data_IF_384704475229
#
_entry.id   IF_384704475229
#
_cell.length_a   1.000
_cell.length_b   1.000
_cell.length_c   1.000
_cell.angle_alpha   90.00
_cell.angle_beta   90.00
_cell.angle_gamma   90.00
#
_symmetry.space_group_name_H-M   'P 1'
#
loop_
_entity.id
_entity.type
_entity.pdbx_description
1 polymer ?
#
# COMPACT_ATOMS: atom_id res chain seq x y z
N UNK A 1 1.77 10.18 17.42
CA UNK A 1 3.14 9.87 17.61
C UNK A 1 4.02 10.27 17.43
N UNK A 2 5.26 10.22 17.87
CA UNK A 2 6.84 10.58 17.70
C UNK A 2 7.42 9.88 17.13
N UNK A 3 7.58 9.12 17.00
CA UNK A 3 8.65 7.92 16.04
C UNK A 3 9.20 8.13 15.06
N UNK A 4 8.05 8.39 13.87
CA UNK A 4 8.21 8.46 12.59
C UNK A 4 9.15 9.50 12.28
N UNK A 5 9.15 10.72 12.73
CA UNK A 5 10.04 11.83 12.09
C UNK A 5 11.23 11.22 12.51
N UNK A 6 11.69 11.26 13.30
CA UNK A 6 13.16 11.13 14.20
C UNK A 6 13.71 10.13 13.47
N UNK A 7 12.78 9.21 13.56
CA UNK A 7 13.73 7.65 12.72
C UNK A 7 13.95 8.19 11.14
N UNK A 8 12.89 8.68 10.36
CA UNK A 8 13.16 9.40 9.33
C UNK A 8 14.51 10.21 9.30
N UNK A 9 14.68 11.39 10.34
CA UNK A 9 16.12 12.42 10.13
C UNK A 9 17.37 11.34 10.70
N UNK A 10 16.82 10.67 11.26
CA UNK A 10 18.16 10.03 11.96
C UNK A 10 18.70 9.10 10.55
N UNK A 11 18.14 8.62 9.72
CA UNK A 11 18.10 8.04 8.19
C UNK A 11 19.08 9.23 7.40
N UNK A 12 18.71 10.36 7.33
CA UNK A 12 19.27 11.37 7.39
C UNK A 12 17.81 11.55 6.55
N UNK A 13 16.89 11.57 5.89
CA UNK A 13 15.54 11.43 4.98
C UNK A 13 14.94 12.89 5.26
N UNK A 14 15.21 13.43 4.47
CA UNK A 14 15.15 14.87 4.67
C UNK A 14 13.29 15.62 3.89
N UNK A 15 13.16 14.98 2.98
CA UNK A 15 12.26 14.73 2.05
C UNK A 15 11.41 13.26 1.77
N UNK A 16 9.97 13.59 1.40
CA UNK A 16 9.36 11.74 0.54
C UNK A 16 9.32 12.40 -0.60
N UNK A 17 9.56 11.59 -1.19
CA UNK A 17 8.65 11.39 -2.91
C UNK A 17 7.26 10.85 -2.62
N UNK A 18 7.29 10.30 -2.05
CA UNK A 18 5.78 9.33 -1.62
C UNK A 18 5.67 8.84 -0.35
N UNK A 19 4.48 9.60 0.37
CA UNK A 19 3.51 8.79 1.44
C UNK A 19 2.64 7.93 1.02
N UNK A 20 2.80 6.94 1.36
CA UNK A 20 0.99 5.93 1.09
C UNK A 20 0.67 5.73 2.61
N UNK A 21 -0.44 5.74 2.64
CA UNK A 21 -1.50 5.32 3.44
C UNK A 21 -2.00 4.60 3.19
N UNK A 22 -2.53 3.11 3.71
CA UNK A 22 -3.26 1.72 3.44
C UNK A 22 -4.42 2.45 3.59
N UNK A 23 -5.14 2.69 4.63
CA UNK A 23 -6.19 3.58 5.12
C UNK A 23 -5.67 4.45 6.23
N UNK A 24 -7.28 5.31 7.13
CA UNK A 24 -6.88 6.33 7.57
C UNK A 24 -7.47 5.98 8.73
N UNK A 25 -7.18 4.91 9.55
CA UNK A 25 -7.29 4.18 11.01
C UNK A 25 -6.15 4.86 11.61
N UNK A 26 -5.89 5.29 13.04
CA UNK A 26 -4.67 5.41 13.63
C UNK A 26 -3.59 5.20 13.68
N UNK A 27 -3.58 3.81 14.13
CA UNK A 27 -2.65 2.63 13.85
C UNK A 27 -1.86 2.61 12.57
N UNK A 28 -2.54 3.14 11.47
CA UNK A 28 -1.76 3.18 10.23
C UNK A 28 -1.27 4.73 9.45
N UNK A 29 -2.58 5.51 10.38
CA UNK A 29 -2.25 7.11 9.64
C UNK A 29 -1.78 8.09 10.84
N UNK A 30 -1.89 7.79 11.98
CA UNK A 30 -1.82 8.22 13.17
C UNK A 30 -0.49 9.49 12.94
N UNK A 31 0.41 8.79 12.60
CA UNK A 31 1.76 9.33 12.58
C UNK A 31 1.86 10.48 11.24
N UNK A 32 1.00 10.63 10.22
CA UNK A 32 1.15 11.21 8.90
C UNK A 32 0.77 12.44 9.27
N UNK A 33 0.23 13.32 10.15
CA UNK A 33 -0.01 14.72 10.58
C UNK A 33 1.24 15.38 10.71
N UNK A 34 2.36 14.59 11.68
CA UNK A 34 3.58 14.74 12.12
C UNK A 34 4.77 14.94 11.10
N UNK A 35 4.26 13.80 10.13
CA UNK A 35 5.34 13.80 9.12
C UNK A 35 5.15 14.87 8.11
N UNK A 36 3.74 15.39 7.90
CA UNK A 36 3.77 16.36 6.91
C UNK A 36 3.49 17.66 7.36
N UNK A 37 3.61 17.72 8.44
CA UNK A 37 4.35 19.16 9.25
C UNK A 37 5.74 19.44 9.05
N UNK A 38 6.88 18.31 9.02
CA UNK A 38 7.75 18.68 9.72
C UNK A 38 8.90 18.05 8.05
N UNK A 39 8.67 17.10 7.34
CA UNK A 39 9.41 16.46 6.24
C UNK A 39 7.91 17.09 5.37
N UNK A 40 8.98 17.65 3.98
CA UNK A 40 8.05 17.58 3.05
C UNK A 40 8.13 16.35 1.64
N UNK A 41 6.68 16.40 1.49
CA UNK A 41 6.19 15.40 1.46
C UNK A 41 5.81 15.30 -0.45
N UNK A 42 6.41 15.15 -1.41
CA UNK A 42 5.68 15.46 -3.00
C UNK A 42 4.42 14.33 -3.01
N UNK A 43 4.11 13.60 -3.26
CA UNK A 43 2.52 12.76 -3.18
C UNK A 43 2.11 12.73 -2.16
N UNK A 44 0.84 12.63 -1.35
CA UNK A 44 -0.35 11.80 -0.31
C UNK A 44 -0.99 11.09 -1.16
N UNK A 45 -0.66 9.53 -0.68
CA UNK A 45 -1.63 8.78 -1.57
C UNK A 45 -1.96 7.75 -0.59
N UNK A 46 -3.51 7.58 -0.30
CA UNK A 46 -4.32 7.06 0.24
C UNK A 46 -5.63 6.30 -0.09
N UNK A 47 -6.19 5.62 0.55
CA UNK A 47 -7.44 4.96 0.03
C UNK A 47 -8.45 6.25 0.09
N UNK A 48 -8.49 7.06 1.02
CA UNK A 48 -9.63 7.69 1.71
C UNK A 48 -8.85 9.11 1.67
N UNK A 49 -9.14 10.42 1.22
CA UNK A 49 -9.12 11.85 1.82
C UNK A 49 -8.53 11.96 2.83
N UNK A 50 -7.25 12.25 2.92
CA UNK A 50 -6.80 12.65 4.64
C UNK A 50 -6.70 14.02 4.72
N UNK A 51 -7.75 14.58 5.82
CA UNK A 51 -8.08 16.17 6.07
C UNK A 51 -8.16 16.50 4.31
N UNK A 52 -7.44 18.15 4.71
CA UNK A 52 -7.32 18.67 3.71
C UNK A 52 -6.12 18.87 2.90
N UNK A 53 -5.47 17.94 3.06
CA UNK A 53 -4.22 17.45 2.30
C UNK A 53 -4.29 17.21 0.52
N UNK A 54 -3.89 17.51 -0.26
CA UNK A 54 -4.13 16.94 -1.24
C UNK A 54 -3.62 15.78 -1.67
N UNK A 55 -4.68 14.78 -1.71
CA UNK A 55 -4.54 13.24 -1.53
C UNK A 55 -4.58 12.57 -2.97
N UNK A 56 -3.85 11.90 -3.31
CA UNK A 56 -4.18 10.96 -4.63
C UNK A 56 -4.42 9.43 -3.85
N UNK A 57 -5.78 9.41 -4.51
CA UNK A 57 -6.25 8.24 -4.20
C UNK A 57 -5.62 7.29 -4.81
N UNK A 58 -5.59 6.01 -3.80
CA UNK A 58 -4.78 4.66 -4.66
C UNK A 58 -5.79 3.68 -5.31
N UNK A 59 -5.51 2.68 -6.75
CA UNK A 59 -6.32 2.82 -7.16
C UNK A 59 -5.64 0.93 -7.79
N UNK A 60 -6.29 0.22 -7.68
CA UNK A 60 -5.39 -0.94 -8.96
C UNK A 60 -5.29 -0.97 -10.23
N UNK A 61 -4.52 -1.08 -10.89
CA UNK A 61 -3.00 -0.61 -11.66
C UNK A 61 -2.82 0.34 -11.56
N UNK A 62 -2.64 1.76 -10.93
CA UNK A 62 -1.26 2.09 -10.59
C UNK A 62 0.01 1.56 -10.46
N UNK A 63 1.11 1.75 -11.06
CA UNK A 63 2.36 1.45 -11.02
C UNK A 63 3.65 2.35 -11.54
N UNK A 64 4.39 2.38 -10.65
CA UNK A 64 5.51 3.47 -10.71
C UNK A 64 6.34 2.29 -11.03
N UNK A 65 7.76 3.03 -10.95
CA UNK A 65 9.55 2.38 -10.13
C UNK A 65 10.24 3.48 -9.76
N UNK A 66 10.96 3.25 -8.90
CA UNK A 66 11.81 3.80 -7.81
C UNK A 66 13.04 3.07 -7.61
N UNK A 67 14.17 3.93 -8.43
CA UNK A 67 15.56 3.05 -8.27
C UNK A 67 15.73 1.19 -8.38
N UNK A 68 14.94 1.48 -9.55
CA UNK A 68 14.52 -0.33 -10.25
C UNK A 68 13.97 -0.85 -10.07
N UNK A 69 13.31 -0.74 -8.52
CA UNK A 69 12.01 -1.41 -7.83
C UNK A 69 10.90 -1.00 -8.13
N UNK A 70 10.36 -1.50 -9.04
CA UNK A 70 8.33 -1.65 -9.16
C UNK A 70 7.34 -1.73 -7.66
N UNK A 71 6.75 -0.65 -7.93
CA UNK A 71 5.42 -0.39 -7.25
C UNK A 71 4.74 -0.74 -8.25
N UNK A 72 3.37 -1.77 -7.50
CA UNK A 72 2.40 -1.53 -7.84
C UNK A 72 1.10 -1.89 -7.53
N UNK A 73 -0.23 -1.05 -7.69
CA UNK A 73 -1.47 -1.01 -6.14
C UNK A 73 -2.47 -2.12 -7.27
N UNK A 74 -2.72 -2.76 -6.30
CA UNK A 74 -3.06 -4.37 -6.40
C UNK A 74 -4.67 -3.79 -5.70
N UNK A 75 -4.76 -3.35 -5.10
CA UNK A 75 -6.17 -3.01 -4.42
C UNK A 75 -6.12 -1.01 -3.77
N UNK A 76 -7.74 -0.34 -3.82
CA UNK A 76 -8.95 -1.11 -4.53
C UNK A 76 -9.08 -0.91 -5.62
N UNK A 77 -9.96 -1.89 -6.03
CA UNK A 77 -10.62 -1.94 -7.74
C UNK A 77 -10.96 -0.75 -7.62
N UNK A 78 -10.89 0.42 -8.98
CA UNK A 78 -11.41 1.42 -9.40
C UNK A 78 -13.41 1.53 -9.33
N UNK A 79 -13.95 0.51 -9.69
CA UNK A 79 -15.34 0.01 -9.38
C UNK A 79 -15.76 -0.22 -8.20
N UNK A 80 -14.99 -0.06 -7.20
CA UNK A 80 -15.47 -0.46 -5.69
C UNK A 80 -15.22 1.26 -4.98
N UNK A 81 -14.73 2.00 -5.45
CA UNK A 81 -14.75 3.30 -5.05
C UNK A 81 -16.21 3.89 -5.27
N UNK A 82 -17.27 3.59 -6.09
CA UNK A 82 -18.27 3.69 -6.26
C UNK A 82 -19.45 2.62 -4.95
N UNK A 83 -18.80 1.04 -4.31
CA UNK A 83 -19.49 0.51 -3.43
C UNK A 83 -18.47 0.30 -2.37
N UNK A 84 -18.30 1.11 -1.83
CA UNK A 84 -17.45 1.14 -0.67
C UNK A 84 -17.86 0.21 0.71
N UNK A 85 -17.04 -0.63 0.94
CA UNK A 85 -17.41 -2.18 1.70
C UNK A 85 -18.32 -1.42 3.15
N UNK A 86 -18.95 -1.92 3.52
CA UNK A 86 -18.95 -1.42 4.61
C UNK A 86 -17.85 -1.19 6.01
N UNK A 87 -17.17 -2.31 5.51
CA UNK A 87 -15.46 -2.36 6.41
C UNK A 87 -14.63 -1.60 5.82
N UNK A 88 -14.40 -0.24 6.29
CA UNK A 88 -12.99 0.61 5.39
C UNK A 88 -12.01 -0.15 4.84
N UNK A 89 -11.36 -1.23 6.34
CA UNK A 89 -10.44 -1.82 5.95
C UNK A 89 -10.28 -2.65 4.58
N UNK A 90 -11.05 -2.97 4.04
CA UNK A 90 -11.00 -3.64 2.61
C UNK A 90 -11.24 -2.35 1.80
N UNK A 91 -11.06 -1.51 1.89
CA UNK A 91 -10.31 -0.02 1.03
C UNK A 91 -9.02 0.19 1.45
N UNK A 92 -8.07 -1.26 2.02
CA UNK A 92 -6.77 -1.00 2.04
C UNK A 92 -5.95 -0.85 0.61
N UNK A 93 -5.08 0.10 0.73
CA UNK A 93 -4.42 0.37 -0.31
C UNK A 93 -3.32 -0.89 -0.15
N UNK A 94 -3.61 -2.00 -1.04
CA UNK A 94 -2.96 -2.87 -1.38
C UNK A 94 -1.67 -3.09 -2.42
N UNK A 95 -0.54 -3.20 -1.69
CA UNK A 95 1.14 -3.14 -3.03
C UNK A 95 1.70 -4.11 -2.78
N UNK A 96 2.12 -4.41 -4.64
CA UNK A 96 2.80 -5.03 -4.36
C UNK A 96 4.21 -4.20 -4.55
N UNK A 97 6.26 -4.59 -4.27
CA UNK A 97 6.90 -4.15 -4.08
C UNK A 97 7.82 -5.32 -4.98
N UNK A 98 8.32 -5.11 -6.28
CA UNK A 98 9.13 -5.98 -6.89
C UNK A 98 10.97 -5.37 -6.58
N UNK A 99 11.64 -6.41 -6.35
CA UNK A 99 12.86 -5.78 -6.38
C UNK A 99 13.70 -6.01 -7.91
N UNK A 100 14.34 -5.10 -8.42
CA UNK A 100 15.45 -6.24 -9.57
C UNK A 100 16.25 -7.08 -8.81
N UNK A 101 16.31 -8.00 -10.71
CA UNK A 101 17.19 -8.79 -10.14
C UNK A 101 18.49 -8.66 -10.63
N UNK A 102 19.27 -9.60 -9.84
CA UNK A 102 20.87 -9.20 -10.08
C UNK A 102 21.25 -10.82 -10.81
N UNK A 103 22.69 -10.64 -11.19
CA UNK A 103 23.39 -11.65 -11.56
C UNK A 103 22.94 -13.43 -10.52
N UNK A 104 23.09 -12.59 -9.17
CA UNK A 104 23.23 -13.90 -8.21
C UNK A 104 21.29 -13.72 -7.57
N UNK A 105 20.81 -12.67 -7.51
CA UNK A 105 19.63 -13.05 -7.01
C UNK A 105 18.45 -12.77 -7.52
N UNK A 106 17.15 -13.61 -7.72
CA UNK A 106 16.23 -13.01 -8.44
C UNK A 106 15.58 -12.08 -7.61
N UNK A 107 14.49 -11.19 -8.57
CA UNK A 107 13.35 -10.78 -8.11
C UNK A 107 12.55 -11.14 -7.06
N UNK A 108 12.85 -10.06 -6.17
CA UNK A 108 11.89 -10.17 -4.82
C UNK A 108 10.60 -9.66 -4.79
N UNK A 109 9.47 -10.28 -4.23
CA UNK A 109 8.24 -9.78 -4.35
C UNK A 109 7.42 -9.61 -2.75
N UNK A 110 7.23 -8.47 -2.49
CA UNK A 110 6.54 -7.98 -1.39
C UNK A 110 5.07 -8.02 -1.61
N UNK A 111 3.99 -8.40 -1.00
CA UNK A 111 2.77 -7.94 -0.91
C UNK A 111 2.57 -7.17 0.45
N UNK A 112 2.36 -6.30 0.19
CA UNK A 112 1.88 -5.50 1.71
C UNK A 112 0.62 -5.25 1.71
N UNK A 113 -0.63 -5.74 2.74
CA UNK A 113 -2.26 -5.74 2.77
C UNK A 113 -2.85 -5.06 3.04
N UNK A 114 -2.00 -4.14 3.93
CA UNK A 114 -2.66 -2.90 5.50
C UNK A 114 -3.64 -3.81 5.87
N UNK A 115 -4.84 -3.11 6.00
CA UNK A 115 -5.91 -4.02 6.77
C UNK A 115 -7.14 -4.27 6.05
N UNK A 116 -6.54 -4.63 4.63
CA UNK A 116 -7.02 -5.58 4.04
C UNK A 116 -7.67 -7.42 4.36
N UNK A 117 -8.96 -7.50 4.26
CA UNK A 117 -9.74 -8.63 4.93
C UNK A 117 -10.02 -9.88 4.28
N UNK A 118 -10.51 -10.47 4.42
CA UNK A 118 -10.89 -11.22 3.76
C UNK A 118 -11.57 -11.25 2.26
N UNK A 119 -12.65 -9.91 2.20
CA UNK A 119 -13.32 -10.03 1.18
C UNK A 119 -11.91 -9.10 -0.16
N UNK A 120 -11.35 -8.46 0.28
CA UNK A 120 -9.99 -8.14 -0.67
C UNK A 120 -9.18 -9.12 -1.06
N UNK A 121 -8.46 -9.75 0.26
CA UNK A 121 -7.90 -11.14 -0.50
C UNK A 121 -8.71 -12.07 -1.68
N UNK A 122 -10.20 -12.23 -1.49
CA UNK A 122 -10.59 -13.44 -2.31
C UNK A 122 -10.70 -12.23 -3.73
N UNK A 123 -10.90 -11.65 -3.64
CA UNK A 123 -10.95 -10.48 -5.23
C UNK A 123 -9.39 -10.32 -5.74
N UNK A 124 -8.17 -10.26 -5.04
CA UNK A 124 -7.26 -10.25 -5.70
C UNK A 124 -6.97 -11.87 -6.01
N UNK A 125 -7.42 -12.89 -5.47
CA UNK A 125 -7.54 -14.35 -5.89
C UNK A 125 -7.98 -14.60 -7.30
N UNK A 126 -9.54 -13.99 -7.03
CA UNK A 126 -10.08 -14.17 -8.12
C UNK A 126 -9.22 -13.25 -9.88
N UNK A 127 -9.22 -12.39 -9.07
CA UNK A 127 -8.29 -11.47 -10.56
C UNK A 127 -6.98 -12.48 -11.29
N UNK A 128 -6.54 -12.85 -9.69
CA UNK A 128 -4.70 -13.27 -10.45
C UNK A 128 -5.40 -14.59 -11.67
N UNK A 129 -6.36 -15.35 -11.22
CA UNK A 129 -6.72 -16.50 -11.82
C UNK A 129 -7.40 -16.27 -13.11
N UNK A 130 -8.18 -15.14 -13.26
CA UNK A 130 -8.71 -14.49 -14.56
C UNK A 130 -7.77 -13.72 -15.91
N UNK A 131 -6.99 -12.91 -15.36
CA UNK A 131 -6.88 -11.93 -16.20
C UNK A 131 -5.11 -12.69 -17.12
N UNK A 132 -5.88 -12.25 -18.67
CA UNK A 132 -4.77 -12.58 -19.42
C UNK A 132 -4.29 -10.97 -19.67
N UNK A 133 -4.57 -10.02 -19.18
CA UNK A 133 -4.15 -8.32 -19.10
C UNK A 133 -3.03 -7.77 -18.44
N UNK A 134 -3.81 -8.64 -17.06
CA UNK A 134 -2.59 -8.25 -15.86
C UNK A 134 -2.31 -9.74 -15.65
N UNK A 135 -0.64 -10.15 -15.83
CA UNK A 135 0.24 -11.03 -15.25
C UNK A 135 0.37 -10.48 -14.13
N UNK A 136 -0.78 -10.79 -13.19
CA UNK A 136 -0.83 -10.48 -11.42
C UNK A 136 -0.63 -11.84 -10.73
N UNK A 137 0.68 -12.05 -11.31
CA UNK A 137 1.89 -13.15 -10.28
C UNK A 137 1.32 -12.68 -8.78
N UNK A 138 0.74 -13.11 -7.98
CA UNK A 138 0.21 -12.68 -6.60
C UNK A 138 1.70 -13.57 -6.08
N UNK A 139 2.46 -13.95 -6.94
CA UNK A 139 3.93 -15.12 -6.51
C UNK A 139 4.71 -13.90 -5.51
N UNK A 140 4.42 -14.15 -4.27
CA UNK A 140 4.75 -12.94 -3.29
C UNK A 140 5.97 -13.83 -2.13
N UNK A 141 7.15 -13.84 -2.47
CA UNK A 141 8.33 -14.18 -1.32
C UNK A 141 7.86 -13.78 0.00
N UNK A 142 7.46 -12.83 0.08
CA UNK A 142 7.00 -12.00 1.45
C UNK A 142 5.74 -11.33 1.48
N UNK A 143 4.65 -11.67 2.33
CA UNK A 143 3.47 -10.87 2.71
C UNK A 143 3.46 -10.47 4.08
N UNK A 144 3.69 -9.28 4.04
CA UNK A 144 2.75 -8.81 5.02
C UNK A 144 1.02 -8.56 5.55
N UNK A 145 0.92 -9.67 6.35
CA UNK A 145 -0.66 -9.71 6.18
C UNK A 145 -1.46 -8.65 6.70
N UNK A 146 -2.68 -9.25 6.55
CA UNK A 146 -3.52 -8.04 6.56
C UNK A 146 -4.35 -7.84 8.12
N UNK A 147 -4.53 -6.80 8.68
CA UNK A 147 -5.51 -6.27 10.01
C UNK A 147 -4.65 -7.12 11.07
N UNK A 148 -3.05 -6.84 11.63
CA UNK A 148 -2.60 -7.61 12.66
C UNK A 148 -2.63 -9.32 12.50
N UNK A 149 -2.69 -9.61 11.65
CA UNK A 149 -2.60 -11.28 11.53
C UNK A 149 -4.33 -11.34 12.64
N UNK A 150 -5.20 -10.97 12.28
CA UNK A 150 -6.49 -10.75 13.45
C UNK A 150 -7.16 -12.45 12.54
N UNK A 151 -8.31 -11.89 13.24
CA UNK A 151 -9.41 -13.18 13.06
C UNK A 151 -10.22 -13.41 11.71
N UNK A 152 -10.02 -11.81 11.20
CA UNK A 152 -10.46 -11.15 10.33
C UNK A 152 -9.64 -10.99 8.70
N UNK A 153 -8.32 -11.78 8.91
CA UNK A 153 -7.28 -11.65 8.12
C UNK A 153 -7.01 -13.47 7.80
N UNK A 154 -7.38 -13.60 6.92
CA UNK A 154 -6.40 -14.98 5.88
C UNK A 154 -5.54 -15.53 6.22
N UNK A 155 -4.13 -14.62 7.00
CA UNK A 155 -2.86 -14.74 6.91
C UNK A 155 -2.33 -14.81 8.76
#
# INVERSE_FOLDING_TARGET
EKVVVPALQAQGITRLDKLMLTHLDNDHSGGAPSVLQHIPVIQLSSSEVFGSYPTHLCEAGERWQWDGVIFTVLAPLPQHHQQIPSDKNESSCVLMVQTPATQTVPSQHVLIMGDAGFYTEFLLLQQSGLSQNLQKNLDADLLIVGHHGSKHSSS
#
